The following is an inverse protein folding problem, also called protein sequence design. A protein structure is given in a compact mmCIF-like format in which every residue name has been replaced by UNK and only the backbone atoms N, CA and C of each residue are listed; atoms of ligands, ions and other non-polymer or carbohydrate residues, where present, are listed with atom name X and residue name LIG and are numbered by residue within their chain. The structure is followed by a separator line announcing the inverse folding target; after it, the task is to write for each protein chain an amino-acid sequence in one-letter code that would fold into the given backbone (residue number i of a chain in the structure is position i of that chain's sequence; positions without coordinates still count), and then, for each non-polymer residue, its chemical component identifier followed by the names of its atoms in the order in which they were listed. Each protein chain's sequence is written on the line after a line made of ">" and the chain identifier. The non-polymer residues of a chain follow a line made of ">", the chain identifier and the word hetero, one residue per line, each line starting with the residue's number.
data_IF_200004195244
#
_entry.id   IF_200004195244
#
_cell.length_a   1.000
_cell.length_b   1.000
_cell.length_c   1.000
_cell.angle_alpha   90.00
_cell.angle_beta   90.00
_cell.angle_gamma   90.00
#
_symmetry.space_group_name_H-M   'P 1'
#
loop_
_entity.id
_entity.type
_entity.pdbx_description
1 polymer ?
#
# COMPACT_ATOMS: atom_id res chain seq x y z
N UNK A 1 3.24 -6.14 -8.93
CA UNK A 1 2.78 -6.54 -7.74
C UNK A 1 1.71 -5.92 -6.76
N UNK A 2 0.79 -6.42 -6.14
CA UNK A 2 0.76 -5.48 -5.14
C UNK A 2 1.15 -5.56 -3.61
N UNK A 3 1.43 -4.75 -3.12
CA UNK A 3 1.29 -4.75 -1.85
C UNK A 3 0.54 -4.61 -0.53
N UNK A 4 0.12 -6.02 -0.88
CA UNK A 4 -1.71 -6.45 0.04
C UNK A 4 -1.42 -7.75 0.56
N UNK A 5 -2.49 -7.92 1.64
CA UNK A 5 -2.34 -9.45 1.93
C UNK A 5 -3.62 -10.27 0.88
N UNK A 6 -3.26 -11.48 0.80
CA UNK A 6 -4.26 -12.21 0.08
C UNK A 6 -5.92 -12.44 0.13
N UNK A 7 -6.12 -11.68 1.14
CA UNK A 7 -7.44 -11.26 2.26
C UNK A 7 -7.70 -9.66 2.00
N UNK A 8 -8.81 -9.61 2.76
CA UNK A 8 -8.98 -8.27 3.07
C UNK A 8 -8.28 -7.78 4.10
N UNK A 9 -7.25 -6.53 3.88
CA UNK A 9 -6.68 -5.94 4.11
C UNK A 9 -7.24 -4.71 5.39
N UNK A 10 -6.99 -4.33 6.34
CA UNK A 10 -7.46 -3.82 7.44
C UNK A 10 -6.85 -2.19 6.75
N UNK A 11 -7.48 -1.09 7.51
CA UNK A 11 -6.67 -0.05 7.54
C UNK A 11 -7.59 0.82 9.41
N UNK A 12 -7.01 1.87 9.76
CA UNK A 12 -7.83 2.69 10.67
C UNK A 12 -8.36 4.24 9.92
N UNK A 13 -7.46 4.28 9.02
CA UNK A 13 -7.59 5.80 8.04
C UNK A 13 -8.85 5.68 6.85
N UNK A 14 -9.82 6.75 6.93
CA UNK A 14 -11.12 6.70 5.96
C UNK A 14 -10.15 7.39 4.77
N UNK A 15 -8.89 7.55 4.36
CA UNK A 15 -8.35 7.75 2.91
C UNK A 15 -7.23 7.21 3.66
N UNK A 16 -6.82 5.54 3.36
CA UNK A 16 -5.25 5.13 3.37
C UNK A 16 -4.10 5.52 2.00
N UNK A 17 -3.27 4.54 2.57
CA UNK A 17 -2.21 4.93 1.18
C UNK A 17 -2.35 3.56 0.64
N UNK A 18 -2.32 3.27 -0.30
CA UNK A 18 -2.22 2.11 -1.31
C UNK A 18 -0.90 1.84 -1.83
N UNK A 19 -0.31 0.89 -2.02
CA UNK A 19 0.95 0.20 -2.31
C UNK A 19 0.94 -1.14 -3.64
N UNK A 20 2.02 -1.07 -4.12
CA UNK A 20 2.46 -1.21 -4.93
C UNK A 20 3.62 -1.76 -5.37
N UNK A 21 4.43 -2.74 -5.90
CA UNK A 21 6.12 -3.19 -6.71
C UNK A 21 6.23 -2.92 -7.41
N UNK A 22 6.61 -2.09 -8.60
CA UNK A 22 7.20 -1.90 -9.46
C UNK A 22 8.37 -2.87 -9.67
N UNK A 23 8.96 -4.11 -10.30
CA UNK A 23 9.98 -4.46 -10.22
C UNK A 23 10.89 -3.79 -11.22
N UNK A 24 10.91 -2.65 -12.22
CA UNK A 24 11.72 -1.96 -12.99
C UNK A 24 10.72 -0.77 -13.90
N UNK A 25 11.55 -0.16 -14.40
CA UNK A 25 10.96 0.71 -15.04
C UNK A 25 9.33 0.45 -15.88
N UNK A 26 8.45 1.39 -15.89
CA UNK A 26 6.94 1.42 -16.53
C UNK A 26 6.93 2.33 -17.82
N UNK A 27 7.24 1.70 -18.77
CA UNK A 27 6.64 2.61 -19.92
C UNK A 27 5.08 2.29 -20.37
N UNK A 28 4.56 3.48 -19.66
CA UNK A 28 2.93 3.33 -20.16
C UNK A 28 2.37 4.39 -19.69
N UNK A 29 1.22 4.87 -19.48
CA UNK A 29 0.37 4.94 -18.67
C UNK A 29 -0.48 3.99 -17.56
N UNK A 30 -0.03 4.58 -16.19
CA UNK A 30 -0.97 3.91 -14.72
C UNK A 30 -2.54 4.34 -14.92
N UNK A 31 -3.18 3.21 -14.39
CA UNK A 31 -4.65 3.75 -14.54
C UNK A 31 -4.81 2.82 -13.47
N UNK A 32 -5.41 3.55 -12.32
CA UNK A 32 -6.25 3.37 -10.77
C UNK A 32 -7.48 2.82 -10.79
N UNK A 33 -8.27 1.82 -10.40
CA UNK A 33 -9.42 1.94 -10.19
C UNK A 33 -9.76 1.33 -8.83
N UNK A 34 -10.59 1.53 -8.03
CA UNK A 34 -11.46 1.28 -6.65
C UNK A 34 -13.03 1.04 -6.96
N UNK A 35 -13.39 -0.35 -6.73
CA UNK A 35 -14.70 -0.40 -6.82
C UNK A 35 -15.13 -0.80 -5.79
N UNK A 36 -15.97 -0.33 -5.15
CA UNK A 36 -17.36 -1.13 -4.37
C UNK A 36 -18.03 -1.99 -4.63
N UNK A 37 -17.42 -3.43 -4.56
CA UNK A 37 -18.01 -4.98 -5.17
C UNK A 37 -18.09 -4.75 -6.31
N UNK A 38 -19.10 -4.55 -7.61
CA UNK A 38 -19.08 -4.39 -9.02
C UNK A 38 -18.88 -2.73 -9.32
N UNK A 39 -19.06 -2.02 -8.70
CA UNK A 39 -19.20 -0.44 -8.46
C UNK A 39 -17.89 -0.04 -8.96
N UNK A 40 -17.18 0.50 -10.20
CA UNK A 40 -16.29 0.84 -10.17
C UNK A 40 -16.74 2.79 -9.29
N UNK A 41 -16.05 3.23 -7.87
CA UNK A 41 -16.48 4.52 -7.53
C UNK A 41 -15.29 5.63 -7.24
N UNK A 42 -13.88 5.00 -8.19
CA UNK A 42 -12.86 5.91 -8.52
C UNK A 42 -11.99 5.35 -9.72
N UNK A 43 -12.00 6.12 -10.45
CA UNK A 43 -10.49 5.75 -11.66
C UNK A 43 -9.63 7.20 -12.11
N UNK A 44 -8.19 6.80 -12.09
CA UNK A 44 -7.50 8.01 -12.44
C UNK A 44 -6.24 7.81 -12.98
N UNK A 45 -5.82 8.58 -14.40
CA UNK A 45 -4.67 7.71 -14.75
C UNK A 45 -3.27 8.28 -13.67
N UNK A 46 -2.55 7.89 -13.32
CA UNK A 46 -1.46 7.83 -12.62
C UNK A 46 -0.14 7.87 -13.68
N UNK A 47 1.25 8.95 -13.38
CA UNK A 47 2.49 8.72 -14.04
C UNK A 47 2.93 7.89 -13.30
N UNK A 48 3.76 7.03 -14.10
CA UNK A 48 4.44 5.45 -13.58
C UNK A 48 5.71 6.52 -12.96
N UNK A 49 6.23 6.29 -11.55
CA UNK A 49 7.56 6.48 -10.84
C UNK A 49 8.42 5.55 -11.00
N UNK A 50 10.12 5.92 -10.56
CA UNK A 50 10.56 4.88 -10.68
C UNK A 50 10.26 4.13 -10.28
N UNK A 51 11.20 2.67 -10.38
CA UNK A 51 10.98 1.43 -9.88
C UNK A 51 11.12 1.39 -8.24
N UNK A 52 10.42 0.35 -7.78
CA UNK A 52 10.38 0.49 -6.22
C UNK A 52 8.95 0.51 -5.49
N UNK A 53 8.63 0.75 -4.64
CA UNK A 53 7.10 0.84 -3.78
C UNK A 53 7.26 2.19 -4.32
N UNK A 54 5.48 1.82 -5.21
CA UNK A 54 4.59 2.97 -5.59
C UNK A 54 3.96 3.17 -4.63
N UNK A 55 3.05 4.41 -4.16
CA UNK A 55 1.98 4.73 -3.87
C UNK A 55 0.66 5.54 -4.34
N UNK A 56 -0.12 5.11 -4.20
CA UNK A 56 -1.28 6.24 -4.29
C UNK A 56 -2.46 6.68 -2.69
N UNK A 57 -2.41 7.92 -2.85
CA UNK A 57 -3.03 8.35 -1.90
C UNK A 57 -4.39 8.66 -1.84
N UNK A 58 -5.54 7.94 -0.91
CA UNK A 58 -6.61 8.59 -1.52
C UNK A 58 -6.97 9.82 -1.04
N UNK A 59 -6.29 10.38 0.28
CA UNK A 59 -6.65 11.87 0.40
C UNK A 59 -6.20 12.88 -0.56
N UNK A 60 -5.67 12.57 -1.03
CA UNK A 60 -5.13 13.80 -2.82
C UNK A 60 -6.01 13.35 -3.84
N UNK A 61 -6.89 12.47 -3.73
CA UNK A 61 -7.93 12.58 -4.72
C UNK A 61 -9.53 12.48 -3.66
N UNK A 62 -8.96 12.98 -2.66
CA UNK A 62 -10.33 13.49 -1.68
C UNK A 62 -11.46 12.43 -1.73
N UNK A 63 -10.75 11.16 -2.25
CA UNK A 63 -12.35 9.69 -1.47
C UNK A 63 -12.41 9.55 -0.50
N UNK A 64 -13.06 9.25 0.55
CA UNK A 64 -13.23 8.95 1.24
C UNK A 64 -13.79 7.27 1.29
N UNK A 65 -13.08 5.99 2.34
CA UNK A 65 -14.01 4.73 2.59
C UNK A 65 -14.76 4.93 3.41
N UNK A 66 -16.06 4.08 2.82
CA UNK A 66 -17.01 3.54 3.87
C UNK A 66 -16.48 2.71 5.35
N UNK A 67 -16.90 3.40 6.34
CA UNK A 67 -16.87 2.39 7.46
C UNK A 67 -17.09 0.79 7.33
N UNK A 68 -16.98 0.01 7.47
CA UNK A 68 -16.92 -1.62 7.39
C UNK A 68 -17.84 -1.98 5.85
N UNK A 69 -17.29 -1.42 4.67
CA UNK A 69 -16.97 -1.57 3.66
C UNK A 69 -15.92 -2.19 2.64
N UNK A 70 -16.09 -2.92 2.41
CA UNK A 70 -14.90 -3.27 1.36
C UNK A 70 -14.37 -3.16 -0.10
N UNK A 71 -13.38 -2.72 -0.17
CA UNK A 71 -12.97 -2.17 -1.39
C UNK A 71 -12.22 -2.86 -2.41
N UNK A 72 -11.97 -3.09 -3.40
CA UNK A 72 -11.08 -3.57 -4.27
C UNK A 72 -10.52 -2.64 -5.06
N UNK A 73 -9.20 -2.96 -4.66
CA UNK A 73 -8.18 -1.59 -5.75
C UNK A 73 -7.28 -2.02 -6.66
N UNK A 74 -7.02 -1.62 -8.03
CA UNK A 74 -6.02 -2.22 -9.00
C UNK A 74 -5.43 -1.17 -9.49
N UNK A 75 -4.51 -1.76 -10.28
CA UNK A 75 -3.14 -0.81 -10.98
C UNK A 75 -3.07 -1.26 -11.76
N UNK A 76 -3.55 -0.70 -12.91
CA UNK A 76 -3.28 -1.44 -14.84
C UNK A 76 -2.36 -0.23 -14.85
N UNK A 77 -0.79 -0.76 -16.29
CA UNK A 77 -0.37 -0.77 -16.89
C UNK A 77 -0.79 -0.55 -18.37
N UNK A 78 -1.00 0.81 -19.15
CA UNK A 78 -1.50 0.53 -20.44
C UNK A 78 -0.47 0.74 -21.21
N UNK A 79 0.05 -0.27 -22.18
CA UNK A 79 0.95 -0.45 -22.83
C UNK A 79 -0.09 -0.21 -24.60
N UNK A 80 -0.74 -1.18 -24.73
CA UNK A 80 -1.69 -0.46 -25.76
C UNK A 80 -3.02 -0.25 -25.24
N UNK A 81 -3.76 0.72 -25.85
CA UNK A 81 -4.82 0.86 -25.26
C UNK A 81 -6.32 -0.08 -25.82
N UNK A 82 -5.69 -0.70 -27.23
CA UNK A 82 -6.51 -1.49 -28.09
C UNK A 82 -6.24 -2.98 -27.41
N UNK A 83 -5.60 -3.92 -26.71
CA UNK A 83 -5.36 -4.76 -25.68
C UNK A 83 -5.12 -4.50 -24.39
N UNK A 84 -6.38 -4.04 -23.86
CA UNK A 84 -6.32 -4.19 -22.15
C UNK A 84 -6.18 -5.27 -21.61
N UNK A 85 -6.75 -6.20 -21.89
CA UNK A 85 -6.45 -8.06 -21.01
C UNK A 85 -4.95 -8.54 -20.55
N UNK A 86 -3.70 -7.34 -20.73
CA UNK A 86 -2.83 -8.20 -20.06
C UNK A 86 -2.27 -6.70 -19.40
N UNK A 87 -3.06 -5.76 -18.61
CA UNK A 87 -2.60 -4.26 -18.15
C UNK A 87 -2.41 -4.74 -16.61
N UNK A 88 -2.66 -5.84 -16.03
CA UNK A 88 -3.04 -5.76 -14.41
C UNK A 88 -1.66 -5.79 -13.92
N UNK A 89 -1.16 -4.72 -13.22
CA UNK A 89 -0.09 -4.69 -12.57
C UNK A 89 -0.24 -5.24 -11.30
N UNK A 90 -1.44 -5.22 -10.63
CA UNK A 90 -1.56 -4.94 -8.95
C UNK A 90 -2.90 -4.81 -8.48
N UNK A 91 -3.03 -5.46 -7.63
CA UNK A 91 -4.69 -5.22 -7.03
C UNK A 91 -4.85 -6.11 -5.43
N UNK A 92 -5.92 -5.43 -4.70
CA UNK A 92 -5.85 -5.68 -3.50
C UNK A 92 -7.36 -5.28 -3.03
N UNK A 93 -8.05 -5.77 -2.00
CA UNK A 93 -8.69 -5.63 -0.96
C UNK A 93 -8.76 -4.71 0.20
N UNK A 94 -9.65 -4.07 0.74
CA UNK A 94 -9.25 -3.01 2.09
C UNK A 94 -10.59 -2.42 2.15
N UNK A 95 -10.51 -2.71 3.63
CA UNK A 95 -11.84 -2.59 4.13
C UNK A 95 -11.35 -1.32 5.27
N UNK A 96 -11.48 0.10 5.48
CA UNK A 96 -11.72 1.09 6.46
C UNK A 96 -12.63 0.26 7.75
N UNK A 97 -12.11 0.26 8.80
CA UNK A 97 -12.24 0.25 10.41
C UNK A 97 -11.91 1.48 11.14
N UNK A 98 -12.80 1.94 12.54
CA UNK A 98 -12.68 2.67 12.79
C UNK A 98 -11.37 2.56 13.75
N UNK A 99 -10.34 2.90 14.12
CA UNK A 99 -9.35 2.72 15.54
C UNK A 99 -10.05 2.80 16.62
N UNK A 100 -9.80 1.39 17.35
CA UNK A 100 -10.58 1.49 18.43
C UNK A 100 -9.87 2.11 19.27
N UNK A 101 -10.47 2.57 20.64
CA UNK A 101 -9.94 3.94 21.43
C UNK A 101 -8.77 3.30 22.50
N UNK A 102 -8.38 2.05 22.31
CA UNK A 102 -7.37 1.23 23.16
C UNK A 102 -5.65 1.69 21.76
N UNK A 103 -6.32 1.62 20.76
CA UNK A 103 -5.11 2.03 19.50
C UNK A 103 -4.95 3.23 19.24
N UNK A 104 -6.26 4.00 19.53
CA UNK A 104 -5.78 5.39 19.31
C UNK A 104 -5.37 6.03 20.07
N UNK A 105 -5.27 5.75 21.70
CA UNK A 105 -4.24 5.82 22.74
C UNK A 105 -3.23 5.65 22.83
N UNK A 106 -2.41 4.17 22.35
CA UNK A 106 -1.45 3.81 21.93
C UNK A 106 -0.94 4.50 20.96
N UNK A 107 -1.22 4.85 19.76
CA UNK A 107 -0.96 5.27 18.31
C UNK A 107 -0.81 6.77 18.80
N UNK A 108 -1.68 7.98 19.47
CA UNK A 108 -1.27 8.87 20.44
C UNK A 108 0.34 9.55 21.15
N UNK A 109 0.42 8.12 21.89
CA UNK A 109 1.47 8.58 22.62
C UNK A 109 2.83 7.38 22.73
N UNK A 110 3.01 7.08 21.10
CA UNK A 110 4.13 6.32 20.40
C UNK A 110 4.88 7.51 19.39
N UNK A 111 5.89 7.39 19.67
CA UNK A 111 6.91 7.56 18.90
C UNK A 111 6.78 7.75 17.13
N UNK A 112 6.88 7.60 16.23
CA UNK A 112 6.54 7.63 14.31
C UNK A 112 7.62 6.47 14.34
N UNK A 113 8.56 6.09 15.22
CA UNK A 113 9.43 4.75 14.57
C UNK A 113 8.64 3.37 15.11
N UNK A 114 7.77 3.66 16.08
CA UNK A 114 7.27 2.60 17.11
C UNK A 114 5.44 2.37 16.40
N UNK A 115 4.96 3.24 15.67
CA UNK A 115 3.91 3.57 14.80
C UNK A 115 3.66 1.84 14.16
N UNK A 116 4.52 1.40 12.99
CA UNK A 116 4.59 0.51 12.13
C UNK A 116 4.20 -1.19 12.80
N UNK A 117 5.02 -1.19 14.02
CA UNK A 117 4.47 -2.30 15.15
C UNK A 117 3.20 -2.71 15.64
N UNK A 118 2.96 -0.85 16.09
CA UNK A 118 1.50 -0.82 16.59
C UNK A 118 0.49 -1.21 15.75
N UNK A 119 0.52 -0.75 14.45
CA UNK A 119 -0.13 -0.78 13.23
C UNK A 119 0.25 -2.71 12.85
N UNK A 120 0.78 -2.79 13.32
CA UNK A 120 0.78 -4.17 12.00
C UNK A 120 0.19 -5.51 13.69
N UNK A 121 0.59 -5.49 14.54
CA UNK A 121 -0.06 -6.13 15.99
C UNK A 121 -1.43 -5.75 15.62
N UNK A 122 -2.32 -4.64 15.67
CA UNK A 122 -3.22 -4.16 15.63
C UNK A 122 -3.95 -5.17 14.25
N UNK A 123 -3.45 -5.23 13.24
CA UNK A 123 -3.81 -6.02 12.33
C UNK A 123 -3.89 -5.29 10.67
N UNK A 124 -3.90 -3.58 11.29
CA UNK A 124 -4.23 -2.70 10.06
C UNK A 124 -2.47 -2.49 9.51
N UNK A 125 -2.95 -3.43 8.62
CA UNK A 125 -2.02 -3.59 7.32
C UNK A 125 -1.38 -2.51 6.75
N UNK A 126 -2.27 -1.52 5.80
CA UNK A 126 -2.06 -0.86 5.09
C UNK A 126 -1.50 0.41 6.09
N UNK A 127 -1.98 0.84 7.57
CA UNK A 127 -1.49 2.05 8.15
C UNK A 127 -0.17 1.46 8.52
N UNK A 128 0.33 0.09 9.04
CA UNK A 128 1.90 -0.72 9.02
C UNK A 128 2.57 -0.08 8.05
N UNK A 129 2.17 -0.57 7.18
CA UNK A 129 2.82 -0.43 5.68
C UNK A 129 2.94 1.10 5.36
N UNK A 130 2.06 1.88 5.35
CA UNK A 130 2.00 3.28 4.88
C UNK A 130 3.32 4.04 6.26
N UNK A 131 3.10 3.97 7.20
CA UNK A 131 4.09 4.60 8.23
C UNK A 131 5.35 3.87 7.86
N UNK A 132 5.62 2.68 7.40
CA UNK A 132 6.87 2.66 7.49
C UNK A 132 7.51 3.46 6.44
N UNK A 133 7.06 3.16 4.94
CA UNK A 133 7.02 3.67 3.93
C UNK A 133 7.35 5.01 3.81
N UNK A 134 6.71 5.86 4.68
CA UNK A 134 7.08 6.84 4.90
C UNK A 134 8.26 7.10 5.79
N UNK A 135 8.77 6.15 6.71
CA UNK A 135 9.84 6.41 7.38
C UNK A 135 11.02 6.12 6.70
N UNK A 136 11.04 5.12 5.65
CA UNK A 136 12.08 5.25 4.42
C UNK A 136 12.19 5.68 3.88
N UNK A 137 11.19 6.58 3.35
CA UNK A 137 11.20 8.15 2.55
C UNK A 137 12.08 9.36 4.02
N UNK A 138 11.58 9.54 4.41
CA UNK A 138 12.16 10.18 5.71
C UNK A 138 13.91 10.17 5.92
N UNK A 139 14.21 8.73 6.56
CA UNK A 139 15.19 8.30 6.10
C UNK A 139 15.42 7.48 5.71
N UNK A 140 16.37 7.53 4.09
CA UNK A 140 16.59 6.44 2.92
C UNK A 140 17.83 5.80 3.43
N UNK A 141 18.85 6.32 3.88
CA UNK A 141 19.86 5.57 5.00
C UNK A 141 19.58 4.95 6.22
N UNK A 142 18.48 4.75 6.45
CA UNK A 142 18.07 3.81 7.79
C UNK A 142 17.96 2.60 7.38
N UNK A 143 18.97 2.07 7.10
CA UNK A 143 19.13 0.36 6.34
C UNK A 143 17.83 -0.86 7.02
N UNK A 144 17.72 -0.78 8.29
CA UNK A 144 17.18 -1.44 9.26
C UNK A 144 15.27 -0.95 8.90
N UNK A 145 15.06 0.24 8.67
CA UNK A 145 13.14 0.27 7.98
C UNK A 145 13.08 -0.71 6.90
N UNK A 146 14.26 -0.92 6.10
CA UNK A 146 13.46 -1.56 4.68
C UNK A 146 13.56 -3.14 5.38
N UNK A 147 14.61 -3.50 6.17
CA UNK A 147 14.71 -4.61 6.86
C UNK A 147 13.45 -4.96 7.51
N UNK A 148 12.68 -4.23 8.09
CA UNK A 148 11.44 -4.32 8.89
C UNK A 148 10.66 -3.93 8.04
N UNK A 149 10.28 -4.05 6.71
CA UNK A 149 9.63 -3.27 5.54
C UNK A 149 9.23 -4.71 5.00
N UNK A 150 10.75 -5.75 4.81
CA UNK A 150 10.87 -6.80 4.41
C UNK A 150 10.43 -7.88 5.28
N UNK A 151 10.43 -7.58 6.52
CA UNK A 151 9.63 -8.60 7.25
C UNK A 151 8.29 -8.65 7.67
N UNK A 152 7.68 -7.45 7.59
CA UNK A 152 6.38 -7.38 7.41
C UNK A 152 5.40 -7.81 6.08
N UNK A 153 6.63 -7.58 5.02
CA UNK A 153 5.81 -7.99 3.40
C UNK A 153 5.90 -10.04 3.51
N UNK A 154 6.66 -10.33 4.05
CA UNK A 154 6.99 -12.21 4.50
C UNK A 154 5.53 -12.11 5.30
N UNK A 155 5.10 -11.18 6.12
CA UNK A 155 4.10 -11.85 6.95
C UNK A 155 3.27 -12.35 5.97
N UNK A 156 2.60 -11.70 5.44
CA UNK A 156 1.52 -12.26 4.26
C UNK A 156 2.23 -12.48 2.71
N UNK A 157 3.32 -13.45 2.65
CA UNK A 157 3.90 -13.97 1.56
C UNK A 157 4.16 -13.08 0.63
N UNK A 158 4.59 -11.69 0.52
CA UNK A 158 4.87 -11.19 -0.49
C UNK A 158 6.49 -11.26 -0.47
N UNK A 159 7.09 -12.09 -0.75
CA UNK A 159 8.45 -12.36 -0.48
C UNK A 159 9.61 -11.98 -1.64
N UNK A 160 8.79 -11.58 -2.94
CA UNK A 160 9.50 -11.14 -3.36
C UNK A 160 9.85 -9.18 -3.58
N UNK A 161 8.94 -8.99 -2.91
CA UNK A 161 8.96 -7.26 -2.64
C UNK A 161 10.02 -7.37 -1.24
N UNK A 162 9.56 -8.53 -0.51
CA UNK A 162 10.87 -8.13 0.67
C UNK A 162 12.54 -8.75 0.28
N UNK A 163 12.65 -9.50 -0.71
CA UNK A 163 14.51 -9.47 -0.70
C UNK A 163 14.56 -8.28 -1.80
N UNK A 164 13.33 -8.01 -2.33
CA UNK A 164 13.85 -6.26 -3.37
C UNK A 164 14.13 -5.43 -1.82
N UNK A 165 13.77 -5.19 -0.97
CA UNK A 165 13.81 -4.33 0.46
C UNK A 165 15.46 -4.80 1.10
N UNK A 166 15.50 -5.74 1.45
CA UNK A 166 16.75 -6.79 1.73
C UNK A 166 18.08 -6.12 0.98
N UNK A 167 17.60 -6.50 -0.75
CA UNK A 167 18.93 -5.81 -1.75
C UNK A 167 19.08 -4.41 -1.28
N UNK A 168 18.02 -3.55 -1.06
CA UNK A 168 18.12 -2.33 -0.68
C UNK A 168 18.90 -1.63 0.10
N UNK A 169 18.44 -2.50 1.33
CA UNK A 169 19.40 -2.31 2.47
C UNK A 169 20.75 -2.21 2.46
N UNK A 170 20.79 -3.63 1.80
CA UNK A 170 22.91 -4.19 1.41
C UNK A 170 23.24 -3.07 0.87
N UNK A 171 22.93 -2.78 0.11
CA UNK A 171 23.65 -1.65 -0.98
C UNK A 171 23.53 -0.28 0.17
#
# INVERSE_FOLDING_TARGET
>A
MPLAPDHVGLTTRSRPVLQWYAAGPLNGKLEFTLNEGQKTVMETALNPDKPGVQSLDLARHRYSLKPGVEYEWRVALIIDAEQRAADLIAGGAVRYEPASAELQAQVKRAKPQELPAIYAEAGQWYDALASLSAQITAHPQEKALRVQRAALLEQVGLTEAAESDRRAAAQ
#
